data_IF_332067130867
#
_entry.id   IF_332067130867
#
_cell.length_a   1.000
_cell.length_b   1.000
_cell.length_c   1.000
_cell.angle_alpha   90.00
_cell.angle_beta   90.00
_cell.angle_gamma   90.00
#
_symmetry.space_group_name_H-M   'P 1'
#
loop_
_entity.id
_entity.type
_entity.pdbx_description
1 polymer ?
#
# COMPACT_ATOMS: atom_id res chain seq x y z
N UNK A 1 13.31 -29.09 -17.55
CA UNK A 1 12.39 -30.73 -17.40
C UNK A 1 13.60 -30.65 -18.98
N UNK A 2 13.44 -31.97 -19.29
CA UNK A 2 14.52 -32.60 -20.39
C UNK A 2 13.83 -33.40 -20.77
N UNK A 3 13.86 -33.85 -22.24
CA UNK A 3 13.42 -35.14 -22.67
C UNK A 3 14.08 -36.24 -22.37
N UNK A 4 15.14 -36.80 -22.07
CA UNK A 4 16.09 -37.42 -21.71
C UNK A 4 15.46 -37.99 -20.03
N UNK A 5 15.18 -37.28 -19.57
CA UNK A 5 14.80 -37.44 -18.18
C UNK A 5 12.95 -37.76 -18.32
N UNK A 6 12.33 -37.88 -19.64
CA UNK A 6 10.64 -38.20 -19.67
C UNK A 6 10.05 -37.05 -19.15
N UNK A 7 10.43 -36.24 -18.95
CA UNK A 7 9.88 -34.97 -19.31
C UNK A 7 8.92 -34.83 -20.63
N UNK A 8 7.16 -34.43 -20.23
CA UNK A 8 6.55 -33.77 -21.88
C UNK A 8 7.37 -32.75 -22.06
N UNK A 9 7.28 -32.23 -23.26
CA UNK A 9 8.15 -30.99 -23.83
C UNK A 9 7.30 -30.70 -25.14
N UNK A 10 7.26 -29.55 -25.26
CA UNK A 10 6.50 -29.08 -26.75
C UNK A 10 7.44 -30.14 -28.12
N UNK A 11 6.54 -30.40 -29.13
CA UNK A 11 7.54 -30.24 -30.23
C UNK A 11 8.71 -29.76 -30.52
N UNK A 12 9.88 -30.69 -31.07
CA UNK A 12 11.11 -29.38 -31.36
C UNK A 12 11.67 -28.83 -29.90
N UNK A 13 11.16 -29.15 -29.04
CA UNK A 13 12.29 -28.72 -27.24
C UNK A 13 12.90 -29.84 -26.89
N UNK A 14 14.02 -29.72 -27.01
CA UNK A 14 15.31 -30.90 -26.31
C UNK A 14 15.12 -30.73 -24.60
N UNK A 15 15.19 -29.50 -23.97
CA UNK A 15 15.17 -29.17 -23.03
C UNK A 15 14.94 -27.61 -22.49
N UNK A 16 14.04 -27.56 -21.24
CA UNK A 16 13.44 -26.39 -21.21
C UNK A 16 14.33 -25.95 -19.75
N UNK A 17 14.64 -24.77 -19.39
CA UNK A 17 15.24 -24.47 -18.22
C UNK A 17 14.53 -23.03 -17.55
N UNK A 18 13.84 -23.37 -16.84
CA UNK A 18 12.82 -22.17 -15.95
C UNK A 18 13.68 -21.83 -14.58
N UNK A 19 14.04 -20.43 -14.81
CA UNK A 19 15.07 -19.56 -13.67
C UNK A 19 13.75 -18.94 -12.96
N UNK A 20 13.52 -19.20 -11.48
CA UNK A 20 13.46 -17.87 -10.72
C UNK A 20 13.95 -17.62 -10.33
N UNK A 21 13.46 -15.94 -10.24
CA UNK A 21 14.37 -15.17 -9.23
C UNK A 21 13.61 -13.84 -8.23
N UNK A 22 14.45 -14.13 -7.21
CA UNK A 22 13.76 -13.25 -6.22
C UNK A 22 14.45 -12.15 -5.87
N UNK A 23 13.28 -10.88 -6.32
CA UNK A 23 14.06 -9.68 -5.98
C UNK A 23 13.37 -8.85 -4.48
N UNK A 24 14.11 -8.58 -3.90
CA UNK A 24 13.69 -7.13 -3.48
C UNK A 24 13.91 -6.05 -3.88
N UNK A 25 12.52 -5.36 -3.12
CA UNK A 25 12.21 -4.19 -4.42
C UNK A 25 11.97 -2.92 -2.61
N UNK A 26 12.44 -2.43 -2.88
CA UNK A 26 12.05 -0.98 -1.48
C UNK A 26 11.06 -0.47 -1.98
N UNK A 27 10.08 0.50 -0.89
CA UNK A 27 8.99 1.29 -1.40
C UNK A 27 9.83 2.86 -1.58
N UNK A 28 8.97 3.18 -3.01
CA UNK A 28 9.33 4.77 -3.66
C UNK A 28 8.13 4.99 -3.53
N UNK A 29 8.46 6.27 -3.65
CA UNK A 29 7.46 7.67 -4.11
C UNK A 29 6.85 7.26 -5.76
N UNK A 30 5.96 7.21 -5.72
CA UNK A 30 5.36 7.10 -6.95
C UNK A 30 4.40 5.35 -7.20
N UNK A 31 5.02 4.79 -6.03
CA UNK A 31 4.79 3.22 -5.95
C UNK A 31 2.96 3.28 -5.18
N UNK A 32 2.33 2.43 -5.32
CA UNK A 32 0.75 2.17 -5.19
C UNK A 32 0.75 0.99 -4.27
N UNK A 33 -0.12 1.46 -3.04
CA UNK A 33 -0.42 0.87 -2.11
C UNK A 33 -2.16 0.48 -2.15
N UNK A 34 -2.12 -0.23 -1.06
CA UNK A 34 -3.57 -0.07 -1.05
C UNK A 34 -4.08 -1.13 0.41
N UNK A 35 -5.46 -0.87 0.81
CA UNK A 35 -5.32 -1.48 2.40
C UNK A 35 -6.60 -2.26 1.55
N UNK A 36 -7.50 -3.45 3.08
CA UNK A 36 -8.55 -4.14 2.06
C UNK A 36 -10.08 -3.87 2.08
N UNK A 37 -9.85 -1.81 1.84
CA UNK A 37 -11.74 -1.75 1.84
C UNK A 37 -11.43 -1.24 0.70
N UNK A 38 -11.05 -1.06 -0.38
CA UNK A 38 -10.72 -0.58 -2.00
C UNK A 38 -10.27 0.65 -2.00
N UNK A 39 -9.74 0.97 -0.70
CA UNK A 39 -8.65 2.06 -0.26
C UNK A 39 -7.61 1.92 -0.73
N UNK A 40 -7.27 2.41 -1.99
CA UNK A 40 -5.73 2.83 -2.92
C UNK A 40 -5.11 3.74 -3.23
N UNK A 41 -4.18 4.17 -3.28
CA UNK A 41 -3.42 5.64 -3.64
C UNK A 41 -1.98 4.97 -3.83
N UNK A 42 -1.26 6.52 -4.09
CA UNK A 42 0.11 6.56 -4.57
C UNK A 42 0.69 7.20 -3.58
N UNK A 43 1.79 6.50 -3.29
CA UNK A 43 2.65 7.08 -2.47
C UNK A 43 3.26 8.72 -3.03
N UNK A 44 3.00 9.71 -2.40
CA UNK A 44 3.59 11.15 -2.86
C UNK A 44 5.04 11.26 -2.48
N UNK A 45 5.36 10.99 -1.28
CA UNK A 45 6.70 11.38 -0.35
C UNK A 45 6.60 10.52 0.64
N UNK A 46 7.90 10.17 0.49
CA UNK A 46 8.93 9.11 1.81
C UNK A 46 9.66 10.40 2.20
N UNK A 47 9.38 10.58 4.15
CA UNK A 47 9.74 11.49 4.71
C UNK A 47 10.91 10.93 5.62
N UNK A 48 11.75 10.92 6.50
CA UNK A 48 12.63 10.35 7.23
C UNK A 48 11.49 10.58 8.60
N UNK A 49 11.91 9.28 9.41
CA UNK A 49 11.59 8.83 10.61
C UNK A 49 11.06 10.28 11.58
N UNK A 50 12.53 10.72 11.47
CA UNK A 50 12.33 11.91 12.55
C UNK A 50 11.24 12.88 12.12
N UNK A 51 11.52 13.21 10.79
CA UNK A 51 9.72 14.47 10.82
C UNK A 51 8.78 14.09 10.43
N UNK A 52 8.43 12.45 11.40
CA UNK A 52 6.92 11.96 11.07
C UNK A 52 6.73 12.44 12.28
N UNK A 53 4.88 12.54 12.06
CA UNK A 53 4.43 13.01 13.42
C UNK A 53 4.40 11.49 14.48
N UNK A 54 4.11 11.88 15.70
CA UNK A 54 4.79 10.94 16.81
C UNK A 54 3.91 11.11 17.65
N UNK A 55 3.36 10.13 18.95
CA UNK A 55 2.47 10.21 19.74
C UNK A 55 3.49 10.76 21.18
N UNK A 56 2.35 10.54 22.01
CA UNK A 56 3.12 11.14 23.43
C UNK A 56 4.80 10.10 24.38
N UNK A 57 4.22 8.99 23.80
CA UNK A 57 5.51 7.41 23.97
C UNK A 57 6.30 7.64 22.87
N UNK A 58 6.67 9.00 22.36
CA UNK A 58 7.31 9.05 21.10
C UNK A 58 7.42 7.84 20.01
N UNK A 59 6.61 7.19 19.83
CA UNK A 59 6.40 6.41 18.51
C UNK A 59 5.77 6.88 17.77
N UNK A 60 6.44 7.07 16.71
CA UNK A 60 6.50 7.81 15.10
C UNK A 60 5.24 7.04 14.85
N UNK A 61 4.45 7.75 13.56
CA UNK A 61 3.83 7.30 12.87
C UNK A 61 4.48 6.56 11.56
N UNK A 62 3.81 5.47 11.17
CA UNK A 62 4.54 4.43 9.60
C UNK A 62 3.83 5.46 8.36
N UNK A 63 2.79 6.22 8.39
CA UNK A 63 1.84 6.26 7.15
C UNK A 63 1.28 7.25 7.13
N UNK A 64 1.13 8.31 6.42
CA UNK A 64 -0.27 9.41 6.59
C UNK A 64 -0.76 9.28 5.17
N UNK A 65 -2.13 9.28 6.00
CA UNK A 65 -3.41 8.83 4.96
C UNK A 65 -4.13 10.28 4.52
N UNK A 66 -4.38 10.98 3.64
CA UNK A 66 -5.35 11.67 2.89
C UNK A 66 -6.89 11.65 3.23
N UNK A 67 -7.59 12.06 4.05
CA UNK A 67 -8.70 11.40 4.99
C UNK A 67 -9.72 11.85 3.41
N UNK A 68 -9.59 12.71 2.78
CA UNK A 68 -10.67 12.99 1.86
C UNK A 68 -10.71 12.07 0.56
N UNK A 69 -10.09 11.06 1.14
CA UNK A 69 -10.22 9.50 0.26
C UNK A 69 -11.04 8.76 0.60
N UNK A 70 -11.37 9.14 1.74
CA UNK A 70 -12.22 8.43 2.75
C UNK A 70 -13.55 8.94 3.13
N UNK A 71 -13.35 10.29 3.25
CA UNK A 71 -15.09 11.24 3.21
C UNK A 71 -16.04 11.06 1.82
N UNK A 72 -15.42 11.07 0.37
CA UNK A 72 -16.26 11.07 -0.67
C UNK A 72 -16.22 9.63 -0.91
N UNK A 73 -15.85 8.69 -0.97
CA UNK A 73 -15.95 6.97 -0.93
C UNK A 73 -16.72 5.80 -0.28
N UNK A 74 -16.58 6.97 1.20
CA UNK A 74 -18.06 5.86 2.37
C UNK A 74 -17.08 4.89 2.91
N UNK A 75 -16.28 4.33 2.43
CA UNK A 75 -15.79 3.06 2.70
C UNK A 75 -15.26 3.27 4.18
N UNK A 76 -16.10 3.18 5.53
CA UNK A 76 -15.98 2.99 6.07
C UNK A 76 -15.65 2.27 7.42
N UNK A 77 -15.39 1.41 6.76
CA UNK A 77 -14.52 -0.18 7.18
C UNK A 77 -12.35 0.21 7.45
N UNK A 78 -12.25 1.47 6.55
CA UNK A 78 -11.12 1.48 7.21
C UNK A 78 -10.96 2.27 8.33
N UNK A 79 -11.37 2.90 8.45
CA UNK A 79 -11.97 3.72 10.10
C UNK A 79 -11.72 2.60 11.33
N UNK A 80 -12.68 1.58 11.16
CA UNK A 80 -12.88 1.06 11.85
C UNK A 80 -11.92 -0.04 12.20
N UNK A 81 -11.64 -0.50 10.80
CA UNK A 81 -10.16 -1.38 10.54
C UNK A 81 -9.10 -1.09 11.85
N UNK A 82 -8.88 0.39 11.49
CA UNK A 82 -7.92 1.49 12.09
C UNK A 82 -8.13 1.43 13.69
N UNK A 83 -9.32 1.80 14.25
CA UNK A 83 -9.64 1.56 15.98
C UNK A 83 -9.44 0.03 16.26
N UNK A 84 -10.11 -0.81 15.53
CA UNK A 84 -9.59 -2.37 16.19
C UNK A 84 -8.31 -2.82 16.13
N UNK A 85 -7.57 -2.09 14.96
CA UNK A 85 -6.24 -2.63 15.29
C UNK A 85 -5.83 -1.92 16.20
N UNK A 86 -5.76 -0.89 16.24
CA UNK A 86 -5.22 0.02 17.78
C UNK A 86 -5.57 -0.85 18.67
N UNK A 87 -6.82 -1.11 19.47
CA UNK A 87 -6.95 -2.06 20.20
C UNK A 87 -6.37 -3.26 20.72
N UNK A 88 -6.23 -4.15 19.47
CA UNK A 88 -5.88 -5.53 19.44
C UNK A 88 -4.32 -5.22 19.61
N UNK A 89 -3.55 -4.23 19.06
CA UNK A 89 -2.27 -3.89 19.17
C UNK A 89 -2.09 -4.23 20.64
N UNK A 90 -2.38 -2.94 21.57
CA UNK A 90 -2.55 -2.49 23.11
C UNK A 90 -2.72 -3.92 23.99
N UNK A 91 -3.87 -4.04 23.81
CA UNK A 91 -4.38 -6.15 24.38
C UNK A 91 -3.39 -7.60 23.41
N UNK A 92 -2.47 -7.19 23.15
CA UNK A 92 -1.46 -8.03 22.49
C UNK A 92 -2.36 -9.54 21.52
N UNK A 93 -3.73 -8.94 20.69
CA UNK A 93 -4.37 -10.05 19.77
C UNK A 93 -4.39 -9.92 19.05
N UNK A 94 -5.11 -10.89 17.85
CA UNK A 94 -5.02 -10.97 16.52
C UNK A 94 -6.95 -10.71 16.28
N UNK A 95 -7.08 -9.71 16.20
CA UNK A 95 -8.59 -9.19 15.18
C UNK A 95 -8.76 -10.27 14.25
N UNK A 96 -9.84 -11.12 14.29
CA UNK A 96 -10.55 -11.50 13.21
C UNK A 96 -12.03 -11.44 13.25
N UNK A 97 -12.07 -10.27 12.00
CA UNK A 97 -13.50 -10.44 11.52
C UNK A 97 -14.03 -10.82 10.35
N UNK A 98 -14.77 -11.88 10.14
CA UNK A 98 -15.14 -12.51 9.15
C UNK A 98 -16.33 -11.23 8.48
N UNK A 99 -15.90 -11.26 7.04
CA UNK A 99 -17.26 -10.87 6.47
C UNK A 99 -18.81 -10.75 6.59
N UNK A 100 -19.49 -9.58 6.76
CA UNK A 100 -20.53 -10.17 7.23
C UNK A 100 -20.69 -10.78 8.80
N UNK A 101 -19.87 -10.73 9.63
CA UNK A 101 -19.82 -10.38 10.71
C UNK A 101 -21.00 -9.84 11.91
N UNK A 102 -21.48 -9.84 13.06
CA UNK A 102 -22.21 -8.94 13.66
C UNK A 102 -21.14 -7.96 14.25
N UNK A 103 -19.84 -7.38 13.89
CA UNK A 103 -19.42 -6.77 14.83
C UNK A 103 -19.75 -5.42 14.54
N UNK A 104 -20.08 -4.46 15.62
CA UNK A 104 -20.92 -3.33 15.89
C UNK A 104 -19.56 -2.16 16.14
N UNK A 105 -20.17 -1.00 15.95
CA UNK A 105 -18.95 -0.06 16.29
C UNK A 105 -18.79 0.09 17.70
N UNK A 106 -20.29 -0.13 18.57
CA UNK A 106 -19.99 -0.47 19.99
C UNK A 106 -19.35 -1.66 20.65
N UNK A 107 -19.17 -2.77 20.07
CA UNK A 107 -18.02 -3.74 20.23
C UNK A 107 -16.60 -2.69 20.08
N UNK A 108 -16.11 -2.10 19.16
CA UNK A 108 -14.99 -1.74 18.87
C UNK A 108 -14.80 -0.47 20.43
N UNK A 109 -15.79 0.33 20.36
CA UNK A 109 -15.44 1.05 21.18
C UNK A 109 -15.24 0.77 22.40
N UNK A 110 -15.82 -0.81 23.29
CA UNK A 110 -15.57 -1.40 24.14
C UNK A 110 -14.23 -1.87 23.76
N UNK A 111 -13.50 -2.33 23.38
CA UNK A 111 -12.03 -3.20 23.24
C UNK A 111 -11.46 -1.56 23.55
N UNK A 112 -11.67 -0.34 22.79
CA UNK A 112 -10.95 0.56 22.96
C UNK A 112 -10.65 1.05 23.75
N UNK A 113 -11.80 0.85 25.09
CA UNK A 113 -12.14 1.09 26.02
C UNK A 113 -11.01 -0.11 27.34
N UNK A 114 -11.65 -0.78 26.90
CA UNK A 114 -10.78 -2.19 27.45
C UNK A 114 -8.91 -1.75 27.18
N UNK A 115 -8.90 -1.76 26.09
CA UNK A 115 -6.81 -1.02 25.70
C UNK A 115 -6.61 0.12 26.38
N UNK A 116 -7.44 1.08 27.57
CA UNK A 116 -7.21 2.30 27.84
C UNK A 116 -7.15 3.46 26.91
N UNK A 117 -7.78 3.31 25.89
CA UNK A 117 -8.13 3.85 25.03
C UNK A 117 -8.70 4.88 24.57
N UNK A 118 -8.93 6.29 23.84
CA UNK A 118 -10.16 6.67 23.96
C UNK A 118 -11.22 6.09 22.81
N UNK A 119 -12.50 6.30 23.43
CA UNK A 119 -13.45 5.51 22.41
C UNK A 119 -13.54 6.52 21.19
N UNK A 120 -13.02 7.36 20.65
CA UNK A 120 -13.36 7.82 19.84
C UNK A 120 -12.24 7.61 19.11
N UNK A 121 -10.91 7.08 19.10
CA UNK A 121 -10.14 6.37 18.71
C UNK A 121 -8.94 7.71 18.17
N UNK A 122 -8.74 8.86 18.78
CA UNK A 122 -8.08 9.63 18.63
C UNK A 122 -7.45 10.09 19.74
N UNK A 123 -5.70 10.73 19.41
CA UNK A 123 -4.96 11.12 20.20
C UNK A 123 -4.17 12.20 19.70
N UNK A 124 -3.63 13.13 20.66
CA UNK A 124 -2.89 14.44 20.44
C UNK A 124 -1.32 13.60 19.43
N UNK A 125 -1.00 14.05 18.31
CA UNK A 125 -0.12 14.00 17.87
C UNK A 125 0.68 15.41 17.96
N UNK A 126 2.46 15.10 17.62
CA UNK A 126 3.41 16.09 17.79
C UNK A 126 4.00 16.33 16.38
N UNK A 127 4.48 17.19 16.00
CA UNK A 127 5.42 17.58 14.64
C UNK A 127 6.72 17.04 14.84
N UNK A 128 6.90 16.16 14.20
CA UNK A 128 8.01 15.50 14.34
C UNK A 128 9.39 16.75 13.76
N UNK A 129 9.06 17.73 13.27
CA UNK A 129 9.95 18.49 12.42
C UNK A 129 10.06 19.76 13.62
N UNK A 130 9.00 20.18 14.24
CA UNK A 130 8.89 21.16 15.05
C UNK A 130 9.09 20.81 16.77
N UNK A 131 7.99 19.81 17.15
CA UNK A 131 8.19 19.39 18.23
C UNK A 131 6.88 19.38 19.01
N UNK A 132 6.01 20.58 18.25
CA UNK A 132 4.67 21.25 18.46
C UNK A 132 3.83 20.56 18.34
N UNK A 133 2.39 20.64 18.84
CA UNK A 133 1.09 19.52 19.31
C UNK A 133 0.42 20.16 17.99
N UNK A 134 -0.23 19.22 17.17
CA UNK A 134 -1.17 19.24 16.50
C UNK A 134 -2.09 20.03 16.91
N UNK A 135 -2.94 20.95 16.30
CA UNK A 135 -4.45 22.02 16.53
C UNK A 135 -5.51 21.23 17.04
N UNK A 136 -5.34 20.18 17.38
CA UNK A 136 -6.80 18.97 17.40
C UNK A 136 -6.31 17.45 17.50
N UNK A 137 -7.03 17.01 18.28
CA UNK A 137 -7.05 15.07 18.15
C UNK A 137 -6.53 15.04 16.92
N UNK A 138 -5.89 13.79 16.18
CA UNK A 138 -5.85 13.12 15.26
C UNK A 138 -6.38 11.35 15.50
N UNK A 139 -6.73 10.89 14.29
CA UNK A 139 -7.40 9.64 13.99
C UNK A 139 -5.86 8.76 14.18
N UNK A 140 -5.47 7.98 15.19
CA UNK A 140 -4.27 6.83 15.02
C UNK A 140 -5.04 5.40 15.34
N UNK A 141 -4.16 4.64 14.36
CA UNK A 141 -4.56 3.19 15.11
C UNK A 141 -3.16 2.53 13.56
N UNK A 142 -3.85 1.06 13.86
CA UNK A 142 -3.10 0.16 13.11
C UNK A 142 -4.04 -0.10 11.77
N UNK A 143 -3.16 0.06 10.47
CA UNK A 143 -4.39 -0.95 9.51
C UNK A 143 -3.40 -1.68 8.61
N UNK A 144 -3.85 -3.08 8.14
CA UNK A 144 -2.90 -3.72 7.15
C UNK A 144 -3.18 -2.49 5.51
N UNK A 145 -1.78 -2.77 5.20
CA UNK A 145 -1.55 -2.25 4.17
C UNK A 145 -0.66 -3.46 3.15
N UNK A 146 -0.96 -3.19 2.11
CA UNK A 146 -0.35 -3.96 0.51
C UNK A 146 0.57 -3.42 -0.78
N UNK A 147 1.44 -3.33 -0.64
CA UNK A 147 2.18 -3.06 -1.37
C UNK A 147 1.80 -3.39 -2.76
N UNK A 148 1.52 -3.29 -4.39
CA UNK A 148 0.99 -3.20 -4.76
C UNK A 148 1.82 -3.39 -6.11
N UNK A 149 1.61 -4.35 -7.54
CA UNK A 149 2.47 -4.86 -8.37
C UNK A 149 2.89 -3.67 -9.25
N UNK A 150 1.90 -2.61 -9.06
CA UNK A 150 2.52 -1.17 -9.44
C UNK A 150 3.05 -0.18 -9.67
N UNK A 151 4.31 -0.71 -9.98
CA UNK A 151 5.68 -0.06 -9.30
C UNK A 151 6.14 1.10 -10.30
N UNK A 152 6.38 2.18 -9.90
CA UNK A 152 7.27 3.32 -10.83
C UNK A 152 8.14 2.84 -11.54
N UNK A 153 8.69 2.29 -11.16
CA UNK A 153 9.99 1.48 -11.59
C UNK A 153 9.65 0.38 -12.70
N UNK A 154 9.00 -0.03 -13.11
CA UNK A 154 8.31 -0.61 -14.09
C UNK A 154 7.97 -0.07 -15.34
N UNK A 155 7.25 1.21 -15.22
CA UNK A 155 6.70 2.46 -15.78
C UNK A 155 7.03 3.02 -16.28
N UNK A 156 8.40 3.61 -15.25
CA UNK A 156 9.34 5.22 -16.07
C UNK A 156 9.64 4.33 -17.83
N UNK A 157 9.52 5.68 -18.52
CA UNK A 157 9.87 5.32 -19.67
C UNK A 157 10.69 6.32 -20.67
N UNK A 158 11.64 6.46 -21.14
CA UNK A 158 12.02 7.80 -22.09
C UNK A 158 12.13 7.35 -23.06
N UNK A 159 11.44 8.15 -24.80
CA UNK A 159 12.45 7.80 -25.86
C UNK A 159 12.89 8.73 -26.48
N UNK A 160 13.77 9.11 -27.14
CA UNK A 160 14.10 9.70 -28.39
C UNK A 160 14.31 9.34 -29.50
N UNK A 161 15.17 8.53 -30.18
CA UNK A 161 14.45 8.03 -31.26
C UNK A 161 14.17 6.31 -30.96
N UNK A 162 13.53 6.05 -31.85
CA UNK A 162 12.45 4.67 -32.08
C UNK A 162 12.26 4.26 -32.86
N UNK A 163 11.42 2.65 -33.28
CA UNK A 163 10.82 2.09 -34.76
C UNK A 163 9.37 3.32 -34.64
N UNK A 164 9.23 2.99 -35.86
CA UNK A 164 8.22 3.52 -36.26
C UNK A 164 6.77 2.30 -36.81
N UNK A 165 5.89 2.50 -36.92
CA UNK A 165 4.75 1.65 -37.79
C UNK A 165 4.93 2.23 -39.48
N UNK A 166 4.93 0.60 -40.05
CA UNK A 166 5.18 0.59 -40.93
C UNK A 166 4.07 1.54 -42.29
N UNK A 167 3.19 1.78 -41.85
CA UNK A 167 1.50 2.44 -42.61
C UNK A 167 1.74 3.43 -42.30
N UNK A 168 1.60 3.71 -41.32
CA UNK A 168 1.08 5.15 -40.25
C UNK A 168 1.99 6.61 -40.41
N UNK A 169 3.52 5.86 -40.54
CA UNK A 169 5.05 6.20 -39.95
C UNK A 169 4.80 6.84 -38.82
N UNK A 170 3.93 6.18 -38.01
CA UNK A 170 3.96 6.93 -35.99
C UNK A 170 4.95 5.96 -35.29
N UNK A 171 5.17 6.73 -34.08
CA UNK A 171 5.97 5.39 -33.50
C UNK A 171 5.38 4.42 -32.64
N UNK A 172 5.35 3.56 -32.38
CA UNK A 172 5.37 2.11 -31.60
C UNK A 172 4.65 2.35 -30.53
N UNK A 173 3.32 1.92 -29.90
CA UNK A 173 3.16 2.11 -28.51
C UNK A 173 4.06 1.18 -26.93
N UNK A 174 4.36 1.96 -25.98
CA UNK A 174 4.61 0.22 -25.28
C UNK A 174 5.86 0.82 -25.17
N UNK A 175 6.08 0.36 -23.95
CA UNK A 175 7.97 0.10 -23.16
C UNK A 175 8.63 -0.89 -23.78
N UNK A 176 7.84 -1.81 -23.91
CA UNK A 176 8.81 -2.87 -24.49
C UNK A 176 9.20 -3.35 -25.92
N UNK A 177 8.61 -2.28 -26.40
CA UNK A 177 8.89 -1.56 -28.02
C UNK A 177 9.55 -0.46 -28.14
N UNK A 178 10.29 0.23 -27.12
CA UNK A 178 10.66 1.45 -27.06
C UNK A 178 9.44 2.56 -27.88
N UNK A 179 8.22 1.98 -27.65
CA UNK A 179 7.70 3.33 -28.38
C UNK A 179 7.41 4.65 -27.47
N UNK A 180 6.77 5.56 -27.88
CA UNK A 180 6.34 6.91 -27.85
C UNK A 180 4.89 7.07 -28.43
N UNK A 181 4.99 8.50 -27.77
CA UNK A 181 3.53 8.87 -27.73
C UNK A 181 3.47 8.86 -29.16
N UNK A 182 1.78 9.28 -29.55
CA UNK A 182 1.07 8.83 -31.11
C UNK A 182 0.86 10.45 -31.04
N UNK A 183 1.36 11.25 -32.11
CA UNK A 183 0.68 12.17 -32.65
C UNK A 183 0.44 12.62 -33.71
#
# INVERSE_FOLDING_TARGET
FSRDRGDKLEPGIIKRIQIEVAQRRLIMAGDKLAGRHGNKGVISKIVPEEDMPYLADDTPVDIILNPLGVASRMNLGQILETHLGWAAHELGYQAVVPVFSRTTEDNIKYELKEAGLPEDGKTILYDGRTGEEFGGPVMVGYIYMMKLIHMVEDKIHMRSIGPYSLITQQPLGGKAQLGGQRF
#
